data_IF_925876325180
#
_entry.id   IF_925876325180
#
_cell.length_a   1.000
_cell.length_b   1.000
_cell.length_c   1.000
_cell.angle_alpha   90.00
_cell.angle_beta   90.00
_cell.angle_gamma   90.00
#
_symmetry.space_group_name_H-M   'P 1'
#
loop_
_entity.id
_entity.type
_entity.pdbx_description
1 polymer ?
#
# COMPACT_ATOMS: atom_id res chain seq x y z
N UNK A 1 -8.20 24.08 3.08
CA UNK A 1 -7.61 22.87 3.38
C UNK A 1 -7.77 21.43 2.49
N UNK A 2 -7.42 21.01 1.57
CA UNK A 2 -7.64 19.85 0.48
C UNK A 2 -9.07 18.90 1.00
N UNK A 3 -9.05 18.42 0.20
CA UNK A 3 -9.81 17.36 0.39
C UNK A 3 -9.18 15.82 0.71
N UNK A 4 -9.05 14.95 1.38
CA UNK A 4 -8.62 13.46 1.43
C UNK A 4 -9.30 12.65 0.30
N UNK A 5 -8.25 12.57 -0.62
CA UNK A 5 -8.24 11.30 -1.31
C UNK A 5 -8.60 9.82 -1.32
N UNK A 6 -9.50 9.45 -1.02
CA UNK A 6 -10.05 8.11 -0.57
C UNK A 6 -9.51 6.76 -2.22
N UNK A 7 -8.42 6.49 -2.05
CA UNK A 7 -8.30 5.57 -3.28
C UNK A 7 -8.52 3.89 -2.06
N UNK A 8 -9.14 3.10 -2.60
CA UNK A 8 -9.66 1.99 -2.17
C UNK A 8 -8.28 0.87 -2.25
N UNK A 9 -7.98 0.56 -1.55
CA UNK A 9 -7.11 -0.49 -1.06
C UNK A 9 -7.12 -1.81 -2.82
N UNK A 10 -8.19 -2.13 -2.75
CA UNK A 10 -8.77 -3.11 -3.71
C UNK A 10 -8.83 -2.34 -4.87
N UNK A 11 -8.40 -0.99 -5.33
CA UNK A 11 -8.22 -0.62 -7.01
C UNK A 11 -7.23 -0.34 -7.44
N UNK A 12 -6.28 -1.67 -7.54
CA UNK A 12 -5.10 -2.06 -7.87
C UNK A 12 -5.34 -3.26 -8.39
N UNK A 13 -5.02 -2.91 -10.09
CA UNK A 13 -5.33 -4.14 -11.35
C UNK A 13 -5.39 -3.98 -12.24
N UNK A 14 -5.49 -4.61 -13.65
CA UNK A 14 -5.68 -3.77 -14.65
C UNK A 14 -6.54 -3.14 -14.59
N UNK A 15 -6.08 -2.05 -15.51
CA UNK A 15 -6.92 -0.83 -16.20
C UNK A 15 -6.38 0.61 -15.10
N UNK A 16 -6.42 0.21 -13.89
CA UNK A 16 -6.13 1.13 -12.85
C UNK A 16 -4.53 1.87 -12.74
N UNK A 17 -3.80 2.74 -12.97
CA UNK A 17 -2.75 3.78 -12.81
C UNK A 17 -2.96 4.59 -12.02
N UNK A 18 -2.56 4.80 -10.87
CA UNK A 18 -2.34 6.14 -10.39
C UNK A 18 -0.45 6.82 -10.22
N UNK A 19 -0.53 7.66 -10.27
CA UNK A 19 1.22 8.32 -9.63
C UNK A 19 1.41 7.78 -8.55
N UNK A 20 2.82 7.24 -8.12
CA UNK A 20 3.15 6.95 -6.87
C UNK A 20 3.04 7.88 -5.79
N UNK A 21 3.74 9.10 -6.25
CA UNK A 21 3.55 10.08 -4.92
C UNK A 21 1.94 10.46 -4.83
N UNK A 22 0.94 10.08 -5.29
CA UNK A 22 -0.19 10.85 -5.08
C UNK A 22 -0.74 9.71 -4.38
N UNK A 23 -0.45 8.30 -4.18
CA UNK A 23 -0.57 7.10 -4.06
C UNK A 23 -0.27 7.40 -2.46
N UNK A 24 1.19 7.70 -1.99
CA UNK A 24 1.46 8.21 -0.66
C UNK A 24 1.10 9.50 -0.34
N UNK A 25 0.62 10.22 -0.95
CA UNK A 25 0.39 11.98 -0.57
C UNK A 25 -1.23 10.93 0.56
N UNK A 26 -2.16 10.08 -0.54
CA UNK A 26 -3.18 9.65 0.15
C UNK A 26 -3.62 8.67 1.21
N UNK A 27 -2.30 8.27 1.15
CA UNK A 27 -2.02 7.26 2.19
C UNK A 27 -2.07 8.20 3.92
N UNK A 28 -1.39 9.41 3.50
CA UNK A 28 -1.27 10.08 5.15
C UNK A 28 -2.53 10.44 5.67
N UNK A 29 -2.11 10.67 7.08
CA UNK A 29 -3.32 10.70 7.72
C UNK A 29 -4.77 10.55 7.63
N UNK A 30 -4.55 8.79 7.68
CA UNK A 30 -5.61 7.85 7.24
C UNK A 30 -5.70 7.01 8.59
N UNK A 31 -4.78 7.30 9.84
CA UNK A 31 -4.92 6.95 11.16
C UNK A 31 -4.42 5.07 11.12
N UNK A 32 -3.12 4.72 10.29
CA UNK A 32 -2.93 3.21 10.03
C UNK A 32 -2.19 2.97 11.58
N UNK A 33 -2.11 2.04 11.88
CA UNK A 33 -1.85 1.63 13.01
C UNK A 33 -0.23 1.35 12.86
N UNK A 34 -0.36 -0.13 11.26
CA UNK A 34 0.37 -0.38 10.55
C UNK A 34 0.62 -0.04 9.44
N UNK A 35 2.25 0.15 9.18
CA UNK A 35 1.80 0.24 7.75
C UNK A 35 2.67 -0.57 6.80
N UNK A 36 3.32 -1.10 5.60
CA UNK A 36 4.16 -0.96 5.17
C UNK A 36 4.29 -0.57 3.75
N UNK A 37 5.38 -0.49 2.91
CA UNK A 37 5.56 0.04 1.90
C UNK A 37 6.15 -0.50 0.62
N UNK A 38 5.68 -1.12 -0.16
CA UNK A 38 6.12 -1.61 -1.10
C UNK A 38 6.70 -1.44 -2.54
N UNK A 39 7.41 -0.67 -3.21
CA UNK A 39 7.75 -0.22 -4.38
C UNK A 39 9.02 -0.55 -5.50
N UNK A 40 8.56 -0.44 -6.53
CA UNK A 40 9.34 -0.84 -7.36
C UNK A 40 10.37 0.44 -7.81
N UNK A 41 11.59 0.16 -7.74
CA UNK A 41 12.47 1.30 -8.47
C UNK A 41 12.76 1.46 -9.62
N UNK A 42 13.58 2.65 -10.29
CA UNK A 42 13.98 2.70 -11.71
C UNK A 42 14.10 1.41 -11.75
N UNK A 43 15.73 0.86 -11.29
CA UNK A 43 16.35 0.13 -11.79
C UNK A 43 16.10 -1.56 -11.32
N UNK A 44 14.45 -1.56 -11.31
CA UNK A 44 13.70 -2.78 -11.06
C UNK A 44 13.82 -3.45 -9.49
N UNK A 45 14.88 -2.84 -8.80
CA UNK A 45 14.90 -3.68 -7.72
C UNK A 45 13.24 -3.24 -6.59
N UNK A 46 13.81 -3.54 -5.36
CA UNK A 46 12.13 -3.19 -4.40
C UNK A 46 12.62 -2.69 -3.25
N UNK A 47 12.20 -2.14 -3.07
CA UNK A 47 12.51 -0.40 -1.95
C UNK A 47 11.02 -1.02 -0.90
N UNK A 48 11.80 -1.61 0.03
CA UNK A 48 10.35 -1.92 1.33
C UNK A 48 10.86 -0.82 2.65
N UNK A 49 9.76 -0.50 3.39
CA UNK A 49 10.00 0.64 4.57
C UNK A 49 8.43 0.20 5.20
N UNK A 50 8.46 -0.14 6.60
CA UNK A 50 7.34 -0.47 7.38
C UNK A 50 7.69 0.57 8.53
N UNK A 51 6.14 0.36 9.49
CA UNK A 51 6.53 0.75 10.88
C UNK A 51 6.63 -0.17 11.81
N UNK A 52 6.70 -1.12 11.69
CA UNK A 52 6.80 -2.46 12.48
C UNK A 52 7.70 -3.43 12.28
N UNK A 53 7.85 -4.82 13.14
CA UNK A 53 9.46 -5.43 12.73
C UNK A 53 9.14 -6.26 11.60
N UNK A 54 9.54 -7.21 11.09
CA UNK A 54 9.80 -8.13 9.77
C UNK A 54 8.88 -8.90 9.79
N UNK A 55 8.51 -9.73 11.09
CA UNK A 55 6.86 -10.17 11.40
C UNK A 55 5.96 -10.07 11.01
N UNK A 56 6.05 -8.76 11.33
CA UNK A 56 4.65 -7.81 11.25
C UNK A 56 4.17 -7.95 10.00
N UNK A 57 5.58 -7.44 9.73
CA UNK A 57 5.62 -6.85 8.09
C UNK A 57 5.55 -8.12 6.83
N UNK A 58 5.57 -9.31 7.26
CA UNK A 58 5.17 -10.63 6.48
C UNK A 58 3.57 -11.00 6.62
N UNK A 59 3.32 -11.17 7.88
CA UNK A 59 2.26 -10.90 8.23
C UNK A 59 1.01 -9.89 7.77
N UNK A 60 1.35 -8.78 7.70
CA UNK A 60 0.69 -8.24 6.54
C UNK A 60 0.82 -7.85 5.35
N UNK A 61 1.90 -8.73 4.74
CA UNK A 61 1.89 -8.85 3.31
C UNK A 61 0.96 -9.85 3.36
N UNK A 62 0.83 -10.99 3.92
CA UNK A 62 0.17 -12.08 3.46
C UNK A 62 -1.55 -11.78 2.97
N UNK A 63 -1.71 -11.15 4.56
CA UNK A 63 -2.82 -10.33 4.86
C UNK A 63 -3.50 -9.16 3.14
N UNK A 64 -2.37 -8.68 2.64
CA UNK A 64 -2.79 -7.59 1.71
C UNK A 64 -3.07 -9.00 0.93
N UNK A 65 -2.17 -9.70 0.52
CA UNK A 65 -2.01 -10.80 -0.66
C UNK A 65 -3.49 -11.03 -1.09
N UNK A 66 -4.22 -11.57 0.15
CA UNK A 66 -5.60 -12.17 0.40
C UNK A 66 -6.29 -10.76 0.13
N UNK A 67 -6.49 -9.87 0.51
CA UNK A 67 -7.38 -9.07 -0.24
C UNK A 67 -7.41 -8.70 -1.29
N UNK A 68 -6.23 -8.81 -2.54
CA UNK A 68 -5.74 -8.55 -3.83
C UNK A 68 -6.33 -9.75 -4.20
N UNK A 69 -6.05 -10.47 -3.90
CA UNK A 69 -6.18 -11.99 -4.63
C UNK A 69 -7.70 -12.54 -4.71
N UNK A 70 -8.66 -12.29 -3.10
CA UNK A 70 -9.81 -12.85 -2.72
C UNK A 70 -10.83 -11.38 -2.14
N UNK A 71 -10.07 -10.58 -2.65
CA UNK A 71 -11.15 -9.23 -2.15
C UNK A 71 -11.25 -9.15 -0.84
N UNK A 72 -10.95 -10.21 0.64
CA UNK A 72 -11.44 -10.14 1.48
C UNK A 72 -10.33 -10.19 2.40
N UNK A 73 -9.87 -10.14 3.83
CA UNK A 73 -8.66 -10.35 4.62
C UNK A 73 -8.83 -11.53 5.49
#
# INVERSE_FOLDING_TARGET
MGEVVKLEPVEVGEGYRFDADDILEAAKGQGFTTVAIIAEQEDGSIWISGSANAGETLILMERAKRVVVFGED
#
